data_IF_083858508083
#
_entry.id   IF_083858508083
#
_cell.length_a   1.000
_cell.length_b   1.000
_cell.length_c   1.000
_cell.angle_alpha   90.00
_cell.angle_beta   90.00
_cell.angle_gamma   90.00
#
_symmetry.space_group_name_H-M   'P 1'
#
loop_
_entity.id
_entity.type
_entity.pdbx_description
1 polymer ?
#
# COMPACT_ATOMS: atom_id res chain seq x y z
N UNK A 1 5.20 -5.42 11.97
CA UNK A 1 4.71 -3.71 11.83
C UNK A 1 4.45 -3.42 10.40
N UNK A 2 2.92 -2.95 10.15
CA UNK A 2 2.70 -2.55 8.99
C UNK A 2 3.31 -0.46 8.94
N UNK A 3 4.06 -0.55 7.70
CA UNK A 3 4.44 0.75 7.23
C UNK A 3 3.06 1.83 7.31
N UNK A 4 3.11 3.02 8.64
CA UNK A 4 1.50 3.97 8.16
C UNK A 4 2.33 4.51 8.64
N UNK A 5 1.76 6.15 7.90
CA UNK A 5 2.43 7.34 7.64
C UNK A 5 2.02 7.83 9.34
N UNK A 6 2.82 8.76 10.28
CA UNK A 6 2.68 9.29 11.41
C UNK A 6 2.67 8.31 12.68
N UNK A 7 3.55 6.84 12.26
CA UNK A 7 3.98 5.87 13.07
C UNK A 7 5.89 5.98 13.20
N UNK A 8 6.08 5.53 13.90
CA UNK A 8 7.72 5.24 14.26
C UNK A 8 8.13 4.31 13.31
N UNK A 9 7.34 3.01 12.11
CA UNK A 9 7.73 2.56 11.20
C UNK A 9 6.76 3.03 10.12
N UNK A 10 7.30 4.07 8.89
CA UNK A 10 6.71 3.97 8.42
C UNK A 10 6.88 3.98 6.46
N UNK A 11 8.25 3.43 6.76
CA UNK A 11 9.33 3.02 5.17
C UNK A 11 10.12 2.07 5.73
N UNK A 12 10.79 1.75 4.57
CA UNK A 12 11.46 0.58 4.35
C UNK A 12 12.56 0.93 5.50
N UNK A 13 13.63 2.13 5.57
CA UNK A 13 14.62 2.49 6.11
C UNK A 13 14.20 2.17 8.17
N UNK A 14 12.84 2.97 8.17
CA UNK A 14 12.33 2.69 9.58
C UNK A 14 12.35 1.19 10.06
N UNK A 15 11.98 0.21 9.44
CA UNK A 15 11.67 -0.81 9.63
C UNK A 15 13.15 -1.60 9.90
N UNK A 16 14.18 -1.24 8.85
CA UNK A 16 15.12 -2.14 8.69
C UNK A 16 16.15 -1.72 10.28
N UNK A 17 16.18 -0.07 10.30
CA UNK A 17 16.62 0.31 11.64
C UNK A 17 16.13 -0.41 13.13
N UNK A 18 14.95 -0.57 13.02
CA UNK A 18 13.90 -1.18 14.54
C UNK A 18 14.68 -2.81 13.91
N UNK A 19 14.12 -3.58 13.00
CA UNK A 19 14.84 -4.68 13.28
C UNK A 19 16.37 -4.80 13.70
N UNK A 20 16.97 -4.46 12.72
CA UNK A 20 18.42 -4.22 13.63
C UNK A 20 18.84 -4.53 14.74
N UNK A 21 17.92 -3.37 15.36
CA UNK A 21 18.28 -2.93 16.91
C UNK A 21 17.83 -4.48 17.81
N UNK A 22 16.87 -5.03 16.98
CA UNK A 22 15.46 -5.45 18.23
C UNK A 22 15.41 -6.93 17.64
N UNK A 23 15.80 -7.88 16.29
CA UNK A 23 16.33 -8.99 15.87
C UNK A 23 15.10 -9.39 14.74
N UNK A 24 15.32 -10.42 14.37
CA UNK A 24 14.58 -10.75 13.16
C UNK A 24 13.06 -11.41 13.43
N UNK A 25 12.56 -10.99 14.72
CA UNK A 25 11.20 -11.25 15.03
C UNK A 25 10.57 -10.37 14.53
N UNK A 26 10.65 -8.85 14.48
CA UNK A 26 10.13 -8.06 13.44
C UNK A 26 10.36 -7.75 12.09
N UNK A 27 9.29 -7.94 11.23
CA UNK A 27 8.84 -7.67 9.88
C UNK A 27 8.04 -6.78 9.30
N UNK A 28 7.94 -6.53 8.07
CA UNK A 28 6.84 -5.46 7.66
C UNK A 28 5.84 -6.55 7.27
N UNK A 29 4.34 -5.78 7.50
CA UNK A 29 3.33 -5.91 7.14
C UNK A 29 3.22 -4.30 5.68
N UNK A 30 3.80 -5.33 4.64
CA UNK A 30 3.96 -4.50 3.60
C UNK A 30 2.28 -3.61 2.88
N UNK A 31 2.36 -2.42 3.09
CA UNK A 31 1.20 -1.94 2.73
C UNK A 31 1.40 -0.65 2.15
N UNK A 32 1.10 -0.79 0.82
CA UNK A 32 2.21 -0.04 -0.49
C UNK A 32 1.13 1.38 -0.76
N UNK A 33 -0.30 1.31 -0.25
CA UNK A 33 -1.31 3.11 -0.47
C UNK A 33 -0.16 4.08 0.89
N UNK A 34 0.02 3.25 1.51
CA UNK A 34 0.90 4.46 2.59
C UNK A 34 1.96 5.34 2.45
N UNK A 35 2.79 3.94 1.48
CA UNK A 35 4.09 4.40 0.80
C UNK A 35 3.54 5.26 -0.37
N UNK A 36 2.65 5.25 -0.92
CA UNK A 36 1.81 6.11 -2.04
C UNK A 36 1.82 7.32 -2.13
N UNK A 37 1.08 7.91 -0.70
CA UNK A 37 0.45 9.05 -0.82
C UNK A 37 1.76 9.75 0.06
N UNK A 38 2.86 9.11 0.56
CA UNK A 38 4.00 9.77 1.17
C UNK A 38 4.95 9.88 0.15
N UNK A 39 4.57 9.96 -1.44
CA UNK A 39 5.40 9.50 -2.33
C UNK A 39 7.00 8.87 -2.49
N UNK A 40 7.01 7.62 -1.74
CA UNK A 40 7.17 6.51 -1.68
C UNK A 40 6.95 5.87 -2.78
N UNK A 41 7.91 4.65 -3.79
CA UNK A 41 7.49 3.70 -4.09
C UNK A 41 7.83 2.47 -3.72
N UNK A 42 6.34 1.96 -3.81
CA UNK A 42 6.39 0.54 -2.78
C UNK A 42 6.96 -0.67 -3.72
N UNK A 43 7.29 -0.52 -5.55
CA UNK A 43 7.87 -1.11 -6.04
C UNK A 43 9.14 -1.54 -5.33
N UNK A 44 10.16 -0.71 -5.55
CA UNK A 44 11.19 -0.13 -5.26
C UNK A 44 11.31 -0.38 -3.30
N UNK A 45 10.43 -0.52 -3.00
CA UNK A 45 10.59 -0.91 -1.54
C UNK A 45 10.64 -2.11 -1.12
N UNK A 46 9.72 -2.82 -2.31
CA UNK A 46 10.14 -5.02 -1.99
C UNK A 46 11.55 -4.87 -2.71
N UNK A 47 12.47 -4.23 -3.07
CA UNK A 47 14.09 -4.72 -3.64
C UNK A 47 14.49 -3.97 -2.41
N UNK A 48 14.06 -3.11 -1.67
CA UNK A 48 14.86 -2.38 -0.03
C UNK A 48 14.78 -3.70 0.67
N UNK A 49 13.40 -3.71 0.61
CA UNK A 49 13.09 -4.90 1.99
C UNK A 49 13.67 -6.47 1.63
N UNK A 50 13.24 -7.21 0.82
CA UNK A 50 13.52 -8.29 0.32
C UNK A 50 12.63 -9.13 1.41
N UNK A 51 12.60 -9.97 0.67
CA UNK A 51 11.48 -11.23 1.26
C UNK A 51 11.75 -11.75 2.76
N UNK A 52 13.00 -11.55 3.02
CA UNK A 52 12.64 -12.29 4.47
C UNK A 52 12.34 -11.20 5.41
N UNK A 53 12.53 -9.89 4.95
CA UNK A 53 11.69 -8.77 5.87
C UNK A 53 10.20 -8.43 5.95
N UNK A 54 9.52 -9.27 5.00
CA UNK A 54 8.13 -8.86 4.26
C UNK A 54 7.28 -9.92 4.76
N UNK A 55 6.45 -9.95 5.90
CA UNK A 55 5.50 -10.92 6.41
C UNK A 55 4.57 -11.39 6.14
N UNK A 56 3.89 -10.02 5.71
CA UNK A 56 2.37 -10.02 4.77
C UNK A 56 2.64 -8.78 4.27
N UNK A 57 1.68 -8.91 3.23
CA UNK A 57 1.21 -7.95 2.47
C UNK A 57 0.16 -7.25 2.37
N UNK A 58 -0.71 -5.74 2.38
CA UNK A 58 -1.90 -5.07 2.22
C UNK A 58 -1.70 -5.25 0.27
N UNK A 59 -3.12 -5.92 0.33
CA UNK A 59 -3.40 -5.22 -1.42
C UNK A 59 -4.74 -3.88 -0.96
N UNK A 60 -3.81 -2.61 -1.10
CA UNK A 60 -4.75 -1.62 -0.50
C UNK A 60 -3.99 -0.77 -1.99
N UNK A 61 -5.31 0.11 -2.35
CA UNK A 61 -4.97 1.12 -3.57
C UNK A 61 -4.89 2.67 -2.78
N UNK A 62 -4.84 3.63 -3.34
CA UNK A 62 -5.19 4.97 -3.00
C UNK A 62 -4.91 6.37 -4.44
N UNK A 63 -5.81 6.51 -4.91
CA UNK A 63 -5.68 7.73 -5.21
C UNK A 63 -5.28 9.01 -4.94
N UNK A 64 -4.64 9.84 -5.79
CA UNK A 64 -4.07 11.15 -5.54
C UNK A 64 -4.78 12.30 -6.14
N UNK A 65 -5.71 13.01 -5.23
CA UNK A 65 -6.73 13.75 -5.56
C UNK A 65 -5.93 15.55 -6.08
N UNK A 66 -5.84 15.23 -7.58
CA UNK A 66 -4.83 16.22 -8.26
C UNK A 66 -5.19 17.54 -7.77
N UNK A 67 -6.76 17.74 -7.56
CA UNK A 67 -7.59 19.52 -7.51
C UNK A 67 -6.63 19.72 -5.92
N UNK A 68 -6.42 18.92 -5.12
CA UNK A 68 -5.93 19.43 -4.13
C UNK A 68 -4.80 19.22 -3.47
N UNK A 69 -3.95 18.53 -4.03
CA UNK A 69 -2.52 18.40 -3.39
C UNK A 69 -1.87 19.25 -4.06
N UNK A 70 -2.16 20.24 -5.56
CA UNK A 70 -1.24 21.32 -5.67
C UNK A 70 -0.93 22.47 -4.78
N UNK A 71 -2.66 22.72 -4.21
CA UNK A 71 -1.86 23.70 -3.22
C UNK A 71 -1.73 23.45 -1.87
N UNK A 72 -2.26 22.20 -1.08
CA UNK A 72 -2.46 21.84 0.05
C UNK A 72 -1.39 20.69 0.25
N UNK A 73 -0.41 19.49 -0.78
CA UNK A 73 0.19 19.02 -0.59
C UNK A 73 -0.21 17.71 -0.17
N UNK A 74 0.47 16.50 0.74
CA UNK A 74 0.13 15.20 0.55
C UNK A 74 0.10 14.88 2.04
N UNK A 75 0.62 15.33 2.73
CA UNK A 75 0.27 15.28 4.13
C UNK A 75 -1.22 15.86 4.64
N UNK A 76 -2.11 15.79 4.29
CA UNK A 76 -3.57 15.56 4.93
C UNK A 76 -3.57 14.60 6.62
N UNK A 77 -3.98 15.81 7.38
CA UNK A 77 -5.01 15.66 8.84
C UNK A 77 -6.21 14.95 8.34
N UNK A 78 -7.03 15.07 7.67
CA UNK A 78 -8.23 15.61 7.40
C UNK A 78 -8.68 13.74 7.61
N UNK A 79 -9.82 13.58 8.18
CA UNK A 79 -10.29 12.37 8.31
C UNK A 79 -10.65 11.75 6.89
N UNK A 80 -10.97 10.45 6.97
CA UNK A 80 -11.01 9.76 5.91
C UNK A 80 -12.30 9.80 5.30
N UNK A 81 -13.65 10.01 6.43
CA UNK A 81 -14.93 10.90 5.90
C UNK A 81 -15.24 11.77 5.01
N UNK A 82 -14.33 12.63 5.35
CA UNK A 82 -13.98 14.03 4.55
C UNK A 82 -13.28 13.64 2.94
N UNK A 83 -13.24 12.94 2.67
CA UNK A 83 -13.13 12.33 1.86
C UNK A 83 -13.16 12.99 -0.05
N UNK A 84 -14.51 14.17 0.04
CA UNK A 84 -14.91 14.86 -1.15
C UNK A 84 -13.19 15.82 -0.75
N UNK A 85 -12.78 15.97 0.17
CA UNK A 85 -11.99 17.73 0.31
C UNK A 85 -10.58 17.58 0.68
N UNK A 86 -10.01 15.73 0.73
CA UNK A 86 -8.51 15.58 1.12
C UNK A 86 -7.52 15.48 -0.41
N UNK A 87 -6.54 15.26 -0.25
CA UNK A 87 -5.65 15.52 -1.27
C UNK A 87 -5.32 13.91 -1.78
N UNK A 88 -5.71 12.66 -0.76
CA UNK A 88 -5.66 11.69 -1.55
C UNK A 88 -6.61 10.94 -0.72
N UNK A 89 -7.03 9.57 -1.24
CA UNK A 89 -8.18 8.74 -0.63
C UNK A 89 -7.80 7.34 -0.82
N UNK A 90 -8.33 6.22 -0.15
CA UNK A 90 -8.15 5.11 -0.35
C UNK A 90 -9.16 4.56 -1.13
N UNK A 91 -8.67 3.93 -1.80
CA UNK A 91 -9.72 3.41 -3.39
C UNK A 91 -9.50 2.00 -3.10
N UNK A 92 -10.49 1.63 -3.83
CA UNK A 92 -10.70 -0.21 -4.15
C UNK A 92 -9.77 0.05 -5.20
N UNK A 93 -9.01 -1.46 -5.19
CA UNK A 93 -8.05 -1.35 -6.61
C UNK A 93 -8.36 -1.77 -7.59
N UNK A 94 -7.10 -0.80 -8.59
CA UNK A 94 -8.00 -0.60 -9.66
C UNK A 94 -8.25 1.51 -9.91
N UNK A 95 -8.54 1.83 -9.05
CA UNK A 95 -8.86 3.62 -8.98
C UNK A 95 -7.93 4.01 -8.68
N UNK A 96 -6.83 3.43 -8.25
CA UNK A 96 -5.82 4.59 -7.84
C UNK A 96 -4.46 4.38 -8.72
N UNK A 97 -4.93 3.05 -9.00
CA UNK A 97 -3.39 2.38 -10.06
C UNK A 97 -4.22 1.43 -10.49
N UNK A 98 -3.40 1.10 -12.20
CA UNK A 98 -3.96 0.41 -12.73
C UNK A 98 -3.98 -1.13 -12.86
N UNK A 99 -4.08 -1.90 -13.24
CA UNK A 99 -3.73 -3.49 -13.51
C UNK A 99 -2.21 -3.73 -13.42
N UNK A 100 -1.73 -2.91 -14.28
CA UNK A 100 -0.52 -2.78 -14.87
C UNK A 100 0.39 -2.88 -13.88
N UNK A 101 0.46 -1.60 -13.00
CA UNK A 101 0.80 -1.48 -11.92
C UNK A 101 0.86 -2.51 -10.77
N UNK A 102 -0.47 -3.16 -10.70
CA UNK A 102 -0.42 -4.50 -9.49
C UNK A 102 0.43 -5.90 -10.12
N UNK A 103 0.12 -5.86 -11.46
CA UNK A 103 1.17 -6.84 -12.02
C UNK A 103 2.73 -7.04 -11.79
N UNK A 104 3.19 -5.32 -12.03
CA UNK A 104 4.71 -4.97 -11.76
C UNK A 104 4.99 -5.43 -9.60
N UNK A 105 4.42 -4.76 -8.84
CA UNK A 105 3.60 -4.79 -7.86
C UNK A 105 4.28 -6.42 -7.38
N UNK A 106 3.14 -7.18 -7.84
CA UNK A 106 3.02 -8.77 -7.32
C UNK A 106 4.07 -9.35 -8.26
N UNK A 107 4.89 -8.83 -9.45
CA UNK A 107 5.80 -9.83 -9.95
C UNK A 107 7.07 -9.67 -9.28
N UNK A 108 7.26 -8.24 -8.30
CA UNK A 108 8.48 -7.95 -7.84
C UNK A 108 8.35 -8.53 -6.28
N UNK A 109 7.56 -8.95 -5.68
CA UNK A 109 7.36 -9.63 -4.68
C UNK A 109 7.59 -10.79 -4.86
N UNK A 110 7.07 -11.85 -5.79
CA UNK A 110 7.74 -12.95 -6.67
C UNK A 110 9.18 -12.86 -6.83
N UNK A 111 9.72 -12.31 -7.87
CA UNK A 111 11.21 -11.73 -7.72
C UNK A 111 11.98 -12.01 -6.63
N UNK A 112 11.49 -11.26 -5.45
CA UNK A 112 12.19 -11.41 -3.91
C UNK A 112 11.98 -12.55 -3.91
N UNK A 113 11.58 -13.29 -3.95
CA UNK A 113 11.41 -15.09 -3.19
C UNK A 113 9.90 -14.65 -1.96
N UNK A 114 9.08 -13.41 -2.05
CA UNK A 114 8.04 -13.89 -1.23
C UNK A 114 6.63 -14.63 -1.56
N UNK A 115 6.73 -15.56 -0.72
CA UNK A 115 5.11 -16.27 -1.11
C UNK A 115 4.30 -16.47 0.11
N UNK A 116 4.42 -15.30 0.92
CA UNK A 116 3.46 -15.38 2.23
C UNK A 116 2.01 -14.62 1.55
N UNK A 117 1.36 -14.29 2.36
CA UNK A 117 -0.14 -13.93 2.39
C UNK A 117 0.08 -12.78 1.83
N UNK A 118 -1.56 -12.54 1.16
CA UNK A 118 -1.73 -10.81 0.45
C UNK A 118 -3.16 -10.98 1.02
N UNK A 119 -3.51 -10.15 1.70
CA UNK A 119 -4.54 -9.57 2.21
C UNK A 119 -5.85 -8.27 1.64
N UNK A 120 -6.50 -8.42 0.81
CA UNK A 120 -7.34 -6.87 0.31
C UNK A 120 -7.49 -6.40 2.06
N UNK A 121 -7.13 -5.42 1.68
CA UNK A 121 -7.84 -3.69 2.69
C UNK A 121 -8.87 -2.89 2.34
N UNK A 122 -9.76 -2.57 2.49
CA UNK A 122 -11.07 -1.99 1.84
C UNK A 122 -11.49 -0.86 2.28
N UNK A 123 -11.24 0.66 2.31
CA UNK A 123 -11.47 1.45 2.68
C UNK A 123 -11.58 2.80 1.86
N UNK A 124 -12.46 2.39 1.00
CA UNK A 124 -13.02 3.20 -0.10
C UNK A 124 -14.46 3.61 -0.13
N UNK A 125 -14.49 4.88 0.70
CA UNK A 125 -15.71 5.27 1.18
C UNK A 125 -16.70 5.86 -0.10
N UNK A 126 -16.32 6.19 -1.26
CA UNK A 126 -17.22 6.17 -2.75
C UNK A 126 -18.02 5.44 -2.94
N UNK A 127 -18.07 4.27 -2.84
CA UNK A 127 -18.66 2.96 -3.12
C UNK A 127 -18.75 1.86 -1.74
N UNK A 128 -20.19 1.39 -1.78
CA UNK A 128 -20.23 0.39 -0.70
C UNK A 128 -19.28 -0.86 -0.69
N UNK A 129 -19.31 -1.26 0.44
CA UNK A 129 -17.60 -2.12 0.78
C UNK A 129 -17.80 -3.40 -0.06
N UNK A 130 -19.11 -4.07 0.43
CA UNK A 130 -19.02 -5.35 -1.06
C UNK A 130 -18.46 -5.21 -2.35
N UNK A 131 -18.90 -3.88 -3.07
CA UNK A 131 -19.02 -3.93 -4.27
C UNK A 131 -17.07 -3.62 -4.59
N UNK A 132 -16.52 -2.52 -3.85
CA UNK A 132 -15.13 -2.48 -3.62
C UNK A 132 -14.50 -3.71 -3.36
N UNK A 133 -14.59 -4.61 -2.54
CA UNK A 133 -14.03 -5.76 -2.42
C UNK A 133 -14.19 -7.09 -3.58
N UNK A 134 -15.66 -6.59 -4.18
CA UNK A 134 -15.28 -7.49 -5.50
C UNK A 134 -14.50 -7.11 -6.85
N UNK A 135 -14.36 -5.94 -6.25
CA UNK A 135 -13.88 -5.19 -7.56
C UNK A 135 -12.00 -5.21 -7.52
N UNK A 136 -11.93 -5.07 -6.00
CA UNK A 136 -10.58 -5.19 -5.74
C UNK A 136 -10.15 -6.63 -6.11
N UNK A 137 -10.24 -7.63 -5.63
CA UNK A 137 -10.89 -9.17 -5.86
C UNK A 137 -10.84 -9.06 -7.37
N UNK A 138 -11.15 -8.45 -8.55
CA UNK A 138 -11.03 -9.19 -9.50
C UNK A 138 -9.78 -8.30 -10.25
N UNK A 139 -9.10 -7.11 -9.37
CA UNK A 139 -7.78 -6.68 -10.22
C UNK A 139 -6.86 -8.00 -9.41
N UNK A 140 -6.93 -7.90 -8.36
CA UNK A 140 -5.74 -9.54 -7.86
C UNK A 140 -5.84 -10.13 -8.86
N UNK A 141 -7.16 -10.77 -8.79
CA UNK A 141 -7.24 -11.87 -9.62
C UNK A 141 -6.32 -12.05 -11.10
N UNK A 142 -6.28 -10.89 -12.05
CA UNK A 142 -6.41 -10.29 -13.12
C UNK A 142 -4.27 -10.04 -13.05
N UNK A 143 -4.21 -9.75 -11.70
CA UNK A 143 -3.16 -8.84 -11.61
C UNK A 143 -2.09 -10.42 -11.09
N UNK A 144 -2.56 -11.40 -10.57
CA UNK A 144 -1.87 -12.59 -9.78
C UNK A 144 -2.23 -13.47 -11.16
N UNK A 145 -1.18 -13.67 -11.90
CA UNK A 145 -1.02 -14.44 -13.40
C UNK A 145 -0.47 -15.79 -12.53
N UNK A 146 -1.54 -16.67 -12.36
CA UNK A 146 -1.33 -18.02 -11.57
C UNK A 146 -0.87 -19.16 -13.13
#
# INVERSE_FOLDING_TARGET
LENHGCQMVYNPETLIRLRDAVGPMVGMNLDPSHLMWMGGDPVTAVHKLGADRIYHVHAKDVRMERNYIGPDGVLDTKTIDQFAKRTWNYVALGHGHDVSWWKEFLSCLSMEGYDGPISQEMEDLTMPMLEGHLTSLRVLKEALVL
#
